data_IF_620087392413
#
_entry.id   IF_620087392413
#
_cell.length_a   1.000
_cell.length_b   1.000
_cell.length_c   1.000
_cell.angle_alpha   90.00
_cell.angle_beta   90.00
_cell.angle_gamma   90.00
#
_symmetry.space_group_name_H-M   'P 1'
#
loop_
_entity.id
_entity.type
_entity.pdbx_description
1 polymer ?
#
# COMPACT_ATOMS: atom_id res chain seq x y z
N UNK A 1 6.09 -16.21 1.26
CA UNK A 1 6.54 -14.75 1.83
C UNK A 1 6.11 -15.00 3.39
N UNK A 2 7.86 -15.33 3.91
CA UNK A 2 8.07 -15.90 5.50
C UNK A 2 7.69 -14.33 6.01
N UNK A 3 6.80 -14.70 7.18
CA UNK A 3 6.43 -13.46 8.15
C UNK A 3 7.52 -13.50 9.04
N UNK A 4 8.31 -12.69 9.49
CA UNK A 4 9.08 -12.84 10.88
C UNK A 4 8.18 -11.60 11.77
N UNK A 5 8.20 -12.36 12.91
CA UNK A 5 7.52 -11.42 14.04
C UNK A 5 8.63 -11.33 14.84
N UNK A 6 8.95 -9.85 15.24
CA UNK A 6 9.83 -9.73 15.90
C UNK A 6 9.25 -8.80 17.36
N UNK A 7 9.79 -9.00 18.44
CA UNK A 7 8.28 -8.13 19.78
C UNK A 7 9.41 -6.77 19.89
N UNK A 8 8.67 -6.12 19.73
CA UNK A 8 9.07 -4.56 19.66
C UNK A 8 8.84 -4.07 21.59
N UNK A 9 10.35 -4.36 21.76
CA UNK A 9 10.19 -4.39 23.15
C UNK A 9 10.41 -2.74 23.99
N UNK A 10 9.16 -2.09 23.61
CA UNK A 10 9.06 -0.45 24.26
C UNK A 10 9.81 -0.42 25.53
N UNK A 11 10.60 -1.27 26.18
CA UNK A 11 10.70 -0.69 27.66
C UNK A 11 12.33 -1.03 27.81
N UNK A 12 13.40 -1.38 26.85
CA UNK A 12 14.54 -1.41 27.05
C UNK A 12 16.12 -0.26 26.71
N UNK A 13 14.89 0.43 26.18
CA UNK A 13 15.73 1.70 25.68
C UNK A 13 16.28 2.75 26.53
N UNK A 14 16.25 2.37 27.86
CA UNK A 14 16.91 2.78 29.13
C UNK A 14 18.32 2.01 29.94
N UNK A 15 18.37 0.52 29.27
CA UNK A 15 19.03 -0.08 29.67
C UNK A 15 20.09 -0.69 28.59
N UNK A 16 20.91 -0.08 27.88
CA UNK A 16 22.40 0.12 27.40
C UNK A 16 23.70 -0.10 28.21
N UNK A 17 24.24 -0.69 28.15
CA UNK A 17 25.55 -0.87 28.76
C UNK A 17 26.30 -1.22 27.72
N UNK A 18 28.03 -0.65 28.12
CA UNK A 18 29.10 -0.78 26.75
C UNK A 18 29.72 -2.10 27.01
N UNK A 19 29.19 -2.91 25.57
CA UNK A 19 28.83 -4.35 24.94
C UNK A 19 28.24 -4.73 24.98
N UNK A 20 27.23 -4.38 25.32
CA UNK A 20 25.45 -4.84 24.37
C UNK A 20 25.44 -5.07 23.00
N UNK A 21 25.56 -6.37 22.04
CA UNK A 21 25.42 -6.51 20.55
C UNK A 21 23.87 -5.83 20.37
N UNK A 22 23.35 -4.95 20.06
CA UNK A 22 22.46 -4.47 19.22
C UNK A 22 21.80 -4.59 17.77
N UNK A 23 22.73 -5.60 17.48
CA UNK A 23 22.40 -5.53 16.04
C UNK A 23 21.40 -6.26 15.36
N UNK A 24 20.83 -6.91 16.65
CA UNK A 24 19.72 -8.24 15.91
C UNK A 24 18.32 -7.55 16.71
N UNK A 25 18.16 -6.90 17.75
CA UNK A 25 16.90 -6.91 18.24
C UNK A 25 16.29 -5.56 18.29
N UNK A 26 16.53 -4.20 17.54
CA UNK A 26 16.06 -3.05 16.98
C UNK A 26 16.37 -3.05 15.61
N UNK A 27 15.10 -3.07 15.03
CA UNK A 27 14.71 -1.96 13.86
C UNK A 27 14.41 -1.02 14.12
N UNK A 28 15.82 -0.35 13.49
CA UNK A 28 15.47 0.88 13.91
C UNK A 28 14.32 1.54 12.77
N UNK A 29 13.48 2.64 13.13
CA UNK A 29 12.13 2.94 12.65
C UNK A 29 12.84 4.03 11.00
N UNK A 30 14.31 4.45 11.08
CA UNK A 30 14.60 4.75 10.29
C UNK A 30 14.65 4.29 9.07
N UNK A 31 15.08 2.70 9.04
CA UNK A 31 15.28 1.25 8.35
C UNK A 31 14.22 0.63 8.08
N UNK A 32 12.64 0.96 8.88
CA UNK A 32 11.82 0.28 8.16
C UNK A 32 11.36 1.09 7.31
N UNK A 33 11.85 2.64 7.41
CA UNK A 33 10.83 3.53 6.49
C UNK A 33 11.68 4.06 5.25
N UNK A 34 13.08 2.99 5.05
CA UNK A 34 13.55 3.05 3.74
C UNK A 34 13.28 2.10 3.26
N UNK A 35 12.50 0.78 3.98
CA UNK A 35 12.29 -0.57 3.48
C UNK A 35 10.72 -0.14 2.38
N UNK A 36 10.22 0.46 3.58
CA UNK A 36 9.00 1.07 2.93
C UNK A 36 8.96 1.59 1.73
N UNK A 37 9.76 2.90 1.37
CA UNK A 37 10.18 3.61 0.11
C UNK A 37 10.59 2.99 -0.61
N UNK A 38 11.46 1.89 -0.38
CA UNK A 38 11.84 1.39 -1.54
C UNK A 38 11.10 0.23 -2.49
N UNK A 39 9.98 -0.23 -1.55
CA UNK A 39 8.77 -0.80 -1.56
C UNK A 39 7.58 -0.41 -2.53
N UNK A 40 7.65 0.82 -1.83
CA UNK A 40 6.14 1.81 -2.89
C UNK A 40 7.04 1.68 -4.10
N UNK A 41 8.69 2.35 -4.23
CA UNK A 41 9.07 2.46 -5.89
C UNK A 41 9.08 1.66 -6.53
N UNK A 42 8.95 0.17 -5.93
CA UNK A 42 8.80 -0.52 -6.46
C UNK A 42 7.79 -1.07 -6.96
N UNK A 43 6.80 -0.81 -6.51
CA UNK A 43 5.22 -1.43 -6.62
C UNK A 43 5.12 0.04 -7.80
N UNK A 44 5.48 1.26 -7.68
CA UNK A 44 5.28 2.42 -8.37
C UNK A 44 6.08 1.80 -10.13
N UNK A 45 7.03 1.36 -10.42
CA UNK A 45 7.42 0.70 -11.30
C UNK A 45 6.55 -0.32 -12.09
N UNK A 46 6.78 -1.26 -10.87
CA UNK A 46 5.74 -2.09 -11.70
C UNK A 46 4.52 -1.99 -12.55
N UNK A 47 4.20 -0.93 -11.67
CA UNK A 47 2.53 -0.45 -12.15
C UNK A 47 3.06 0.29 -13.50
N UNK A 48 3.88 0.94 -13.84
CA UNK A 48 4.58 1.81 -14.89
C UNK A 48 4.51 0.47 -16.09
N UNK A 49 5.27 -0.38 -15.60
CA UNK A 49 5.82 -1.51 -16.50
C UNK A 49 4.11 -2.65 -17.25
N UNK A 50 3.33 -2.87 -16.09
CA UNK A 50 2.18 -3.26 -16.11
C UNK A 50 1.35 -2.52 -17.25
N UNK A 51 1.13 -1.13 -16.98
CA UNK A 51 0.33 0.35 -18.03
C UNK A 51 1.40 -0.34 -19.31
N UNK A 52 2.43 -0.07 -19.44
CA UNK A 52 3.28 -0.14 -21.14
C UNK A 52 3.04 -1.53 -21.43
N UNK A 53 3.04 -2.30 -21.14
CA UNK A 53 2.72 -3.85 -21.35
C UNK A 53 1.29 -3.93 -22.14
N UNK A 54 0.03 -3.52 -21.66
CA UNK A 54 -1.34 -3.43 -21.66
C UNK A 54 -1.33 -2.51 -23.30
N UNK A 55 -0.39 -1.34 -23.17
CA UNK A 55 -0.26 -0.50 -24.37
C UNK A 55 0.08 -1.36 -25.60
N UNK A 56 1.14 -2.18 -25.23
CA UNK A 56 1.93 -2.53 -26.18
C UNK A 56 1.15 -3.55 -26.92
N UNK A 57 0.41 -4.24 -26.15
CA UNK A 57 -0.46 -5.50 -26.22
C UNK A 57 -2.03 -4.64 -27.40
N UNK A 58 -2.40 -3.81 -27.03
CA UNK A 58 -3.02 -2.80 -27.71
C UNK A 58 -2.44 -2.56 -29.04
N UNK A 59 -1.57 -2.16 -29.54
CA UNK A 59 -0.75 -1.66 -30.57
C UNK A 59 -1.05 -3.23 -31.51
N UNK A 60 -0.26 -3.95 -30.71
CA UNK A 60 0.28 -5.49 -31.12
C UNK A 60 -0.97 -5.93 -31.83
N UNK A 61 -2.31 -6.12 -30.82
CA UNK A 61 -3.93 -6.48 -31.92
C UNK A 61 -4.30 -5.39 -32.54
N UNK A 62 -4.12 -4.13 -32.92
CA UNK A 62 -4.43 -3.03 -33.97
C UNK A 62 -3.65 -3.02 -35.40
N UNK A 63 -2.20 -3.64 -35.14
CA UNK A 63 -1.75 -3.88 -35.85
C UNK A 63 -1.69 -5.53 -36.52
N UNK A 64 -2.20 -6.65 -35.96
CA UNK A 64 -2.62 -7.82 -36.69
C UNK A 64 -3.94 -7.41 -37.22
N UNK A 65 -4.60 -6.55 -36.55
CA UNK A 65 -6.20 -6.14 -37.10
C UNK A 65 -6.21 -5.87 -38.80
N UNK A 66 -5.15 -4.81 -38.99
CA UNK A 66 -5.04 -4.49 -40.21
C UNK A 66 -4.40 -5.23 -41.56
N UNK A 67 -3.71 -6.13 -41.17
CA UNK A 67 -2.81 -7.07 -41.49
C UNK A 67 -3.90 -8.28 -42.14
N UNK A 68 -4.44 -8.57 -40.99
CA UNK A 68 -5.45 -10.04 -41.04
C UNK A 68 -7.16 -9.71 -40.95
N UNK A 69 -7.33 -9.76 -42.00
CA UNK A 69 -9.28 -9.54 -41.89
C UNK A 69 -9.45 -11.10 -41.10
N UNK A 70 -9.66 -11.21 -39.55
CA UNK A 70 -9.91 -11.88 -38.91
C UNK A 70 -9.12 -12.14 -37.84
N UNK A 71 -8.61 -11.50 -36.94
CA UNK A 71 -8.00 -11.40 -35.75
C UNK A 71 -8.96 -11.06 -34.89
N UNK A 72 -8.58 -11.80 -33.91
CA UNK A 72 -9.88 -11.56 -32.51
C UNK A 72 -8.65 -11.04 -31.39
N UNK A 73 -8.53 -9.85 -30.54
CA UNK A 73 -8.31 -9.43 -29.77
C UNK A 73 -7.99 -10.17 -28.57
N UNK A 74 -6.81 -10.52 -28.38
CA UNK A 74 -6.11 -11.06 -27.21
C UNK A 74 -5.67 -9.90 -26.08
N UNK A 75 -6.54 -10.39 -24.83
CA UNK A 75 -5.91 -9.47 -24.08
C UNK A 75 -5.61 -9.60 -23.28
N UNK A 76 -4.65 -9.22 -22.20
CA UNK A 76 -3.46 -10.18 -21.12
C UNK A 76 -4.12 -9.47 -19.98
N UNK A 77 -5.02 -10.11 -19.34
CA UNK A 77 -5.82 -9.55 -18.15
C UNK A 77 -4.52 -9.88 -17.00
N UNK A 78 -4.55 -8.86 -16.43
CA UNK A 78 -3.60 -9.01 -15.13
C UNK A 78 -4.39 -8.71 -14.04
N UNK A 79 -5.58 -9.45 -13.30
CA UNK A 79 -6.41 -9.45 -12.45
C UNK A 79 -5.86 -9.64 -10.71
N UNK A 80 -4.84 -10.01 -10.79
CA UNK A 80 -4.28 -10.34 -9.57
C UNK A 80 -3.24 -8.99 -9.37
N UNK A 81 -2.78 -8.76 -10.29
CA UNK A 81 -1.70 -7.23 -10.49
C UNK A 81 -3.11 -5.85 -10.41
N UNK A 82 -4.01 -6.11 -10.90
CA UNK A 82 -5.10 -4.88 -10.42
C UNK A 82 -5.54 -5.40 -9.20
N UNK A 83 -6.00 -6.18 -8.46
CA UNK A 83 -6.35 -6.14 -6.82
C UNK A 83 -5.43 -6.09 -6.27
N UNK A 84 -4.17 -6.63 -6.24
CA UNK A 84 -2.93 -5.46 -5.37
C UNK A 84 -2.78 -4.14 -5.61
N UNK A 85 -3.05 -3.87 -6.48
CA UNK A 85 -3.12 -2.60 -6.76
C UNK A 85 -4.36 -1.30 -6.34
N UNK A 86 -5.58 -2.39 -6.03
CA UNK A 86 -6.52 -1.83 -5.60
C UNK A 86 -6.24 -2.06 -4.17
N UNK A 87 -5.90 -3.07 -3.30
CA UNK A 87 -5.22 -3.11 -2.26
C UNK A 87 -4.30 -2.72 -1.31
N UNK A 88 -3.17 -1.87 -2.64
CA UNK A 88 -2.48 -0.77 -1.71
C UNK A 88 -3.15 0.30 -1.74
N UNK A 89 -4.02 0.79 -2.67
CA UNK A 89 -4.60 2.03 -2.82
C UNK A 89 -5.41 2.14 -1.29
N UNK A 90 -6.20 1.18 -1.32
CA UNK A 90 -6.68 0.78 0.19
C UNK A 90 -6.20 0.83 1.65
N UNK A 91 -5.21 0.51 1.51
CA UNK A 91 -3.93 0.36 2.54
C UNK A 91 -3.88 1.89 2.71
N UNK A 92 -3.30 2.41 1.64
CA UNK A 92 -2.75 3.82 1.77
C UNK A 92 -4.19 4.49 2.72
N UNK A 93 -4.97 4.48 2.40
CA UNK A 93 -6.67 5.27 2.73
C UNK A 93 -6.81 5.05 4.36
N UNK A 94 -6.44 3.83 4.81
CA UNK A 94 -6.53 3.30 6.47
C UNK A 94 -5.09 3.58 7.24
N UNK A 95 -4.22 4.01 6.53
CA UNK A 95 -2.49 4.97 7.24
C UNK A 95 -3.34 5.96 7.80
N UNK A 96 -3.79 6.81 6.24
CA UNK A 96 -4.39 8.15 6.31
C UNK A 96 -4.90 8.18 7.30
N UNK A 97 -6.00 7.33 7.70
CA UNK A 97 -7.07 7.42 8.97
C UNK A 97 -6.51 7.30 9.88
N UNK A 98 -5.88 6.26 10.21
CA UNK A 98 -5.18 5.85 11.46
C UNK A 98 -4.64 7.09 12.14
N UNK A 99 -3.43 7.51 11.19
CA UNK A 99 -2.70 8.50 11.66
C UNK A 99 -3.22 9.99 12.22
N UNK A 100 -4.53 10.24 11.70
CA UNK A 100 -5.20 11.30 11.97
C UNK A 100 -6.02 10.86 13.25
N UNK A 101 -5.97 10.03 13.62
CA UNK A 101 -7.02 9.25 14.94
C UNK A 101 -5.50 9.76 15.97
N UNK A 102 -4.64 9.03 15.78
CA UNK A 102 -3.87 8.83 16.69
C UNK A 102 -3.31 10.23 16.91
N UNK A 103 -3.06 11.21 15.76
CA UNK A 103 -2.97 12.73 15.97
C UNK A 103 -3.78 13.51 16.96
N UNK A 104 -5.14 13.17 16.65
CA UNK A 104 -6.42 13.77 17.76
C UNK A 104 -6.42 13.51 19.33
N UNK A 105 -5.87 11.99 19.03
CA UNK A 105 -5.93 11.24 20.27
C UNK A 105 -4.85 12.40 21.49
N UNK A 106 -3.20 12.38 20.90
CA UNK A 106 -2.42 13.38 21.01
C UNK A 106 -2.61 14.63 21.53
N UNK A 107 -3.65 15.66 20.95
CA UNK A 107 -3.68 16.36 20.67
C UNK A 107 -5.50 16.87 22.02
N UNK A 108 -6.46 16.21 21.48
CA UNK A 108 -7.51 16.26 22.49
C UNK A 108 -8.16 15.35 23.80
N UNK A 109 -7.02 14.56 23.84
CA UNK A 109 -6.69 13.50 25.25
C UNK A 109 -8.21 12.73 25.42
N UNK A 110 -8.13 11.50 26.36
CA UNK A 110 -8.75 10.60 26.33
C UNK A 110 -10.26 10.46 26.11
N UNK A 111 -10.85 11.78 26.30
CA UNK A 111 -12.42 11.89 26.27
C UNK A 111 -13.00 12.49 25.10
N UNK A 112 -12.74 11.79 23.79
CA UNK A 112 -12.71 11.88 22.46
C UNK A 112 -13.95 11.64 21.58
N UNK A 113 -15.20 12.62 21.96
CA UNK A 113 -16.08 12.45 20.79
C UNK A 113 -15.85 13.65 19.86
N UNK A 114 -15.34 13.58 18.77
CA UNK A 114 -15.33 14.39 18.16
C UNK A 114 -16.12 13.99 16.84
N UNK A 115 -17.32 14.40 16.68
CA UNK A 115 -18.41 14.03 15.41
C UNK A 115 -17.72 14.14 13.86
N UNK A 116 -17.10 14.91 13.62
CA UNK A 116 -16.42 15.41 12.51
C UNK A 116 -15.41 14.57 12.05
N UNK A 117 -14.29 13.85 13.25
CA UNK A 117 -13.30 13.14 12.92
C UNK A 117 -13.98 11.22 13.14
N UNK A 118 -15.42 11.13 13.43
CA UNK A 118 -16.13 10.20 13.28
C UNK A 118 -16.16 9.99 12.05
N UNK A 119 -17.17 10.87 11.38
CA UNK A 119 -17.79 10.81 9.72
C UNK A 119 -16.47 10.94 9.04
N UNK A 120 -14.94 11.81 8.81
CA UNK A 120 -14.30 11.60 8.49
C UNK A 120 -13.84 10.13 8.39
N UNK A 121 -13.58 9.64 9.53
CA UNK A 121 -13.03 8.19 9.30
C UNK A 121 -13.93 6.84 9.27
N UNK A 122 -15.04 7.09 8.86
CA UNK A 122 -16.09 6.10 8.59
C UNK A 122 -16.36 6.56 7.01
N UNK A 123 -16.01 7.65 6.29
CA UNK A 123 -15.76 7.93 4.98
C UNK A 123 -14.53 7.19 4.51
N UNK A 124 -13.36 7.27 5.02
CA UNK A 124 -12.14 6.77 4.61
C UNK A 124 -12.60 5.15 4.28
N UNK A 125 -13.07 5.00 5.81
CA UNK A 125 -13.33 3.32 5.79
C UNK A 125 -14.14 2.58 4.30
N UNK A 126 -15.21 3.32 3.63
CA UNK A 126 -16.18 3.45 2.53
C UNK A 126 -14.91 2.86 1.65
N UNK A 127 -14.36 4.35 1.34
CA UNK A 127 -13.15 4.66 0.26
C UNK A 127 -12.57 3.58 0.55
N UNK A 128 -12.03 3.36 1.35
CA UNK A 128 -10.42 1.56 1.46
C UNK A 128 -11.69 0.31 0.45
N UNK A 129 -12.79 0.31 1.34
CA UNK A 129 -13.82 -0.63 0.45
C UNK A 129 -13.86 -0.68 -1.17
N UNK A 130 -14.02 0.40 -1.25
CA UNK A 130 -14.72 0.92 -2.83
C UNK A 130 -13.50 0.24 -3.47
N UNK A 131 -11.93 0.70 -3.03
CA UNK A 131 -10.86 0.64 -3.94
C UNK A 131 -10.88 -0.74 -4.06
N UNK A 132 -10.46 -1.74 -2.52
CA UNK A 132 -10.37 -3.36 -2.95
C UNK A 132 -11.47 -3.74 -3.95
N UNK A 133 -12.94 -2.99 -4.07
CA UNK A 133 -14.14 -4.13 -4.97
C UNK A 133 -13.35 -3.66 -6.33
N UNK A 134 -12.20 -2.82 -6.51
CA UNK A 134 -12.03 -2.55 -7.91
C UNK A 134 -12.64 -0.92 -8.24
N UNK A 135 -13.14 -0.46 -7.48
CA UNK A 135 -14.59 0.66 -7.83
C UNK A 135 -14.91 1.01 -8.91
N UNK A 136 -15.75 0.98 -9.47
CA UNK A 136 -16.20 2.26 -10.62
C UNK A 136 -15.75 3.03 -11.43
N UNK A 137 -14.23 2.91 -12.25
CA UNK A 137 -13.04 3.06 -13.09
C UNK A 137 -13.64 3.23 -14.41
#
# INVERSE_FOLDING_TARGET
MSIRTYAVNCNDAWLNTEGDDISGSYVKYKDHQEVVAALEARCAALAAENAALKQSEKEFNNFCRQEYYGWEDNFTETPATDALLAEVRAQGVDMARNAMIDFVDGEVGPNKNVPGLIRGAEICVSIAEQLREGGNQ
#
